data_IF_556083706418
#
_entry.id   IF_556083706418
#
_cell.length_a   1.000
_cell.length_b   1.000
_cell.length_c   1.000
_cell.angle_alpha   90.00
_cell.angle_beta   90.00
_cell.angle_gamma   90.00
#
_symmetry.space_group_name_H-M   'P 1'
#
loop_
_entity.id
_entity.type
_entity.pdbx_description
1 polymer ?
#
# COMPACT_ATOMS: atom_id res chain seq x y z
N UNK A 1 -17.51 -22.45 8.15
CA UNK A 1 -18.68 -21.86 8.51
C UNK A 1 -18.38 -20.40 8.22
N UNK A 2 -17.58 -19.81 8.86
CA UNK A 2 -17.37 -18.21 9.22
C UNK A 2 -16.98 -17.89 7.47
N UNK A 3 -16.20 -18.56 6.95
CA UNK A 3 -15.93 -18.32 5.51
C UNK A 3 -16.78 -18.12 4.35
N UNK A 4 -18.01 -18.81 4.52
CA UNK A 4 -19.00 -18.80 3.66
C UNK A 4 -19.91 -17.84 3.96
N UNK A 5 -20.33 -17.31 4.99
CA UNK A 5 -20.47 -15.94 5.47
C UNK A 5 -20.31 -14.87 5.08
N UNK A 6 -21.32 -14.12 4.72
CA UNK A 6 -21.35 -12.50 4.68
C UNK A 6 -21.25 -11.83 5.75
N UNK A 7 -21.94 -12.01 6.49
CA UNK A 7 -21.93 -11.36 7.85
C UNK A 7 -21.58 -12.28 9.24
N UNK A 8 -20.78 -12.42 10.08
CA UNK A 8 -20.55 -12.87 11.27
C UNK A 8 -21.88 -12.06 12.25
N UNK A 9 -22.82 -12.72 13.38
CA UNK A 9 -23.10 -12.42 14.72
C UNK A 9 -22.34 -12.93 15.81
N UNK A 10 -21.29 -12.30 16.59
CA UNK A 10 -21.21 -12.76 17.74
C UNK A 10 -21.69 -12.61 19.05
N UNK A 11 -22.10 -13.70 19.31
CA UNK A 11 -23.15 -13.53 20.69
C UNK A 11 -22.23 -13.26 22.18
N UNK A 12 -22.34 -12.41 22.97
CA UNK A 12 -21.69 -12.97 24.07
C UNK A 12 -22.76 -12.58 25.25
N UNK A 13 -22.31 -13.27 26.38
CA UNK A 13 -23.13 -13.43 27.98
C UNK A 13 -22.51 -12.81 28.26
N UNK A 14 -23.56 -11.79 28.69
CA UNK A 14 -23.35 -10.90 29.75
C UNK A 14 -23.46 -11.38 31.39
N UNK A 15 -23.72 -12.45 31.22
CA UNK A 15 -23.28 -12.98 33.06
C UNK A 15 -22.03 -13.84 33.44
N UNK A 16 -21.58 -14.06 32.06
CA UNK A 16 -19.84 -14.50 31.76
C UNK A 16 -18.69 -12.90 32.16
N UNK A 17 -17.62 -13.34 32.21
CA UNK A 17 -16.58 -12.47 31.72
C UNK A 17 -16.36 -12.91 30.17
N UNK A 18 -16.01 -11.54 29.60
CA UNK A 18 -15.40 -11.81 28.11
C UNK A 18 -13.98 -12.40 28.10
N UNK A 19 -14.32 -13.80 27.52
CA UNK A 19 -13.11 -14.42 27.49
C UNK A 19 -12.16 -14.53 26.43
N UNK A 20 -10.99 -14.73 26.53
CA UNK A 20 -9.96 -14.71 25.44
C UNK A 20 -10.50 -15.44 24.16
N UNK A 21 -11.12 -16.56 24.25
CA UNK A 21 -11.84 -17.17 23.52
C UNK A 21 -12.84 -16.11 22.62
N UNK A 22 -13.49 -15.22 23.21
CA UNK A 22 -14.08 -14.51 22.20
C UNK A 22 -13.70 -13.75 21.38
N UNK A 23 -12.68 -13.32 21.96
CA UNK A 23 -11.57 -11.87 21.47
C UNK A 23 -11.01 -13.09 19.74
N UNK A 24 -10.54 -13.61 20.53
CA UNK A 24 -9.84 -15.33 19.03
C UNK A 24 -11.08 -15.50 18.42
N UNK A 25 -12.56 -15.91 18.59
CA UNK A 25 -13.54 -16.14 17.21
C UNK A 25 -13.78 -14.52 16.56
N UNK A 26 -13.75 -13.69 17.27
CA UNK A 26 -13.95 -12.43 16.62
C UNK A 26 -12.92 -12.04 15.87
N UNK A 27 -11.64 -12.28 16.43
CA UNK A 27 -10.72 -12.03 15.30
C UNK A 27 -10.01 -12.83 14.17
N UNK A 28 -10.71 -14.47 14.19
CA UNK A 28 -11.17 -15.47 12.58
C UNK A 28 -11.83 -14.76 12.27
N UNK A 29 -13.18 -14.47 12.49
CA UNK A 29 -14.19 -13.48 11.50
C UNK A 29 -13.69 -12.11 11.09
N UNK A 30 -12.78 -11.37 11.42
CA UNK A 30 -12.26 -10.62 11.27
C UNK A 30 -11.08 -10.99 9.97
N UNK A 31 -9.92 -11.96 10.28
CA UNK A 31 -9.24 -12.27 9.46
C UNK A 31 -9.91 -13.01 8.22
N UNK A 32 -11.19 -13.80 8.45
CA UNK A 32 -11.95 -13.89 7.32
C UNK A 32 -12.44 -13.12 6.43
N UNK A 33 -12.68 -11.61 6.87
CA UNK A 33 -12.67 -10.52 5.92
C UNK A 33 -14.28 -10.34 6.25
N UNK A 34 -14.73 -11.16 7.26
CA UNK A 34 -16.23 -10.97 7.19
C UNK A 34 -17.21 -9.52 7.90
N UNK A 35 -18.19 -9.44 7.62
CA UNK A 35 -18.77 -8.02 8.70
C UNK A 35 -19.05 -8.97 9.40
N UNK A 36 -19.36 -8.14 10.64
CA UNK A 36 -19.53 -8.30 12.17
C UNK A 36 -20.11 -7.42 12.78
N UNK A 37 -20.78 -8.36 13.73
CA UNK A 37 -21.82 -7.36 14.60
C UNK A 37 -22.24 -7.93 15.83
N UNK A 38 -22.04 -7.55 17.16
CA UNK A 38 -21.76 -7.78 18.57
C UNK A 38 -22.98 -8.03 19.22
N UNK A 39 -23.58 -9.35 19.49
CA UNK A 39 -24.73 -9.16 20.44
C UNK A 39 -24.24 -9.46 21.38
N UNK A 40 -24.79 -8.59 22.91
CA UNK A 40 -24.14 -9.20 24.38
C UNK A 40 -25.54 -9.39 24.99
N UNK A 41 -25.75 -10.47 24.87
CA UNK A 41 -26.96 -11.23 25.39
C UNK A 41 -27.08 -11.10 27.01
N UNK A 42 -28.74 -11.33 27.58
CA UNK A 42 -28.79 -11.52 28.66
C UNK A 42 -28.73 -10.05 29.83
N UNK A 43 -28.73 -8.72 28.81
CA UNK A 43 -28.56 -7.75 29.28
C UNK A 43 -29.18 -7.54 30.63
N UNK A 44 -30.54 -8.03 30.50
CA UNK A 44 -31.72 -7.76 31.54
C UNK A 44 -31.42 -8.31 32.65
N UNK A 45 -30.69 -9.71 33.15
CA UNK A 45 -30.12 -10.09 33.96
C UNK A 45 -29.15 -9.45 34.98
N UNK A 46 -28.51 -8.53 34.55
CA UNK A 46 -27.50 -7.71 34.84
C UNK A 46 -27.86 -6.61 35.94
N UNK A 47 -26.45 -6.08 36.91
CA UNK A 47 -26.49 -5.21 37.59
C UNK A 47 -26.22 -3.63 36.84
N UNK A 48 -26.05 -2.70 37.23
CA UNK A 48 -25.53 -1.60 36.76
C UNK A 48 -24.43 -1.60 36.10
N UNK A 49 -23.40 -2.25 38.27
CA UNK A 49 -22.13 -2.09 37.72
C UNK A 49 -21.66 -3.31 36.85
N UNK A 50 -22.27 -4.11 36.86
CA UNK A 50 -21.47 -5.31 36.11
C UNK A 50 -22.10 -4.59 34.12
N UNK A 51 -23.21 -4.21 34.07
CA UNK A 51 -22.77 -3.06 32.95
C UNK A 51 -21.74 -2.89 32.23
N UNK A 52 -21.41 -1.76 33.89
CA UNK A 52 -20.14 -0.57 33.53
C UNK A 52 -19.14 -1.51 33.13
N UNK A 53 -18.33 -2.60 34.02
CA UNK A 53 -17.74 -3.40 33.97
C UNK A 53 -17.48 -4.43 32.56
N UNK A 54 -18.89 -5.04 31.84
CA UNK A 54 -18.48 -5.43 30.50
C UNK A 54 -18.61 -4.39 29.38
N UNK A 55 -18.82 -3.58 29.53
CA UNK A 55 -18.47 -2.55 28.78
C UNK A 55 -16.79 -1.73 28.71
N UNK A 56 -16.09 -1.73 30.30
CA UNK A 56 -14.69 -1.26 30.11
C UNK A 56 -13.79 -2.79 29.46
N UNK A 57 -14.40 -4.22 29.95
CA UNK A 57 -13.99 -5.00 29.01
C UNK A 57 -13.93 -5.12 27.62
N UNK A 58 -15.04 -5.05 27.40
CA UNK A 58 -15.02 -4.68 25.47
C UNK A 58 -14.00 -3.79 25.03
N UNK A 59 -13.88 -2.66 25.60
CA UNK A 59 -13.19 -1.76 25.50
C UNK A 59 -11.68 -1.86 25.64
N UNK A 60 -11.58 -2.56 26.29
CA UNK A 60 -9.93 -3.67 26.39
C UNK A 60 -9.49 -4.62 25.77
N UNK A 61 -10.85 -5.86 25.47
CA UNK A 61 -10.30 -6.92 24.97
C UNK A 61 -10.89 -7.11 23.72
N UNK A 62 -12.09 -6.01 23.16
CA UNK A 62 -12.18 -6.15 21.78
C UNK A 62 -11.89 -4.78 21.04
N UNK A 63 -10.87 -3.97 21.54
CA UNK A 63 -10.34 -2.66 20.64
C UNK A 63 -10.45 -2.80 19.61
N UNK A 64 -10.18 -3.74 19.16
CA UNK A 64 -9.66 -4.11 17.40
C UNK A 64 -11.24 -3.92 16.64
N UNK A 65 -11.95 -4.59 17.31
CA UNK A 65 -13.49 -4.24 16.48
C UNK A 65 -14.21 -2.79 16.86
N UNK A 66 -13.47 -1.89 16.55
CA UNK A 66 -13.87 -0.25 16.41
C UNK A 66 -14.70 -0.18 15.25
N UNK A 67 -14.77 -0.84 14.54
CA UNK A 67 -15.99 -0.64 13.21
C UNK A 67 -17.19 -1.61 13.36
N UNK A 68 -17.51 -2.45 14.51
CA UNK A 68 -17.75 -3.46 14.39
C UNK A 68 -19.37 -2.70 15.60
N UNK A 69 -20.36 -2.64 15.46
CA UNK A 69 -21.77 -2.44 16.27
C UNK A 69 -22.30 -3.18 17.50
N UNK A 70 -22.15 -2.67 18.78
CA UNK A 70 -22.43 -3.67 19.88
C UNK A 70 -23.97 -3.25 19.92
N UNK A 71 -24.50 -4.60 20.55
CA UNK A 71 -25.76 -4.57 20.50
C UNK A 71 -26.05 -5.17 22.06
N UNK A 72 -27.10 -4.37 22.80
CA UNK A 72 -26.89 -5.24 24.18
C UNK A 72 -28.58 -5.13 24.50
N UNK A 73 -28.53 -6.92 24.16
CA UNK A 73 -30.07 -7.21 23.84
C UNK A 73 -30.59 -8.33 25.11
N UNK A 74 -31.71 -8.77 25.34
CA UNK A 74 -32.24 -10.20 25.66
C UNK A 74 -32.64 -10.74 24.94
N UNK A 75 -32.59 -11.52 24.62
CA UNK A 75 -33.54 -12.73 23.60
C UNK A 75 -34.58 -13.13 23.93
N UNK A 76 -34.37 -13.68 25.93
CA UNK A 76 -35.55 -14.56 26.34
C UNK A 76 -36.83 -13.30 26.26
N UNK A 77 -36.09 -12.07 26.29
CA UNK A 77 -37.68 -11.09 26.59
C UNK A 77 -38.07 -10.11 25.19
N UNK A 78 -36.79 -10.25 24.20
CA UNK A 78 -37.46 -10.06 22.81
C UNK A 78 -36.71 -8.97 22.80
N UNK A 79 -36.29 -8.28 23.59
CA UNK A 79 -35.77 -6.78 23.63
C UNK A 79 -34.66 -6.54 23.20
N UNK A 80 -34.16 -5.04 22.32
CA UNK A 80 -32.92 -4.63 21.22
C UNK A 80 -32.55 -5.64 19.91
N UNK A 81 -33.69 -6.69 19.66
CA UNK A 81 -33.50 -7.59 18.12
C UNK A 81 -33.09 -7.05 17.92
N UNK A 82 -34.85 -5.86 17.36
CA UNK A 82 -34.74 -5.06 15.68
C UNK A 82 -33.57 -4.47 15.57
N UNK A 83 -33.22 -3.51 16.40
CA UNK A 83 -31.72 -2.77 16.15
C UNK A 83 -30.60 -3.78 15.67
N UNK A 84 -30.41 -4.93 16.01
CA UNK A 84 -29.72 -5.85 15.79
C UNK A 84 -29.62 -6.30 13.80
N UNK A 85 -30.63 -6.38 13.62
CA UNK A 85 -31.41 -7.16 12.25
C UNK A 85 -31.01 -5.72 11.60
N UNK A 86 -31.44 -4.10 12.26
CA UNK A 86 -31.12 -3.25 11.18
C UNK A 86 -29.66 -3.38 11.08
N UNK A 87 -28.78 -3.72 11.81
CA UNK A 87 -27.60 -3.49 11.85
C UNK A 87 -26.53 -4.48 11.17
N UNK A 88 -27.24 -5.61 11.18
CA UNK A 88 -26.46 -6.68 10.05
C UNK A 88 -27.07 -6.39 8.64
N UNK A 89 -27.94 -6.08 8.40
CA UNK A 89 -28.19 -5.31 6.91
C UNK A 89 -27.46 -4.25 6.56
N UNK A 90 -27.18 -3.33 7.95
CA UNK A 90 -26.23 -2.01 7.29
C UNK A 90 -24.96 -2.60 7.22
N UNK A 91 -24.53 -3.80 7.61
CA UNK A 91 -23.13 -4.76 7.71
C UNK A 91 -23.14 -4.89 6.44
N UNK A 92 -23.97 -5.71 5.93
CA UNK A 92 -23.93 -6.48 4.80
C UNK A 92 -23.63 -5.47 3.70
N UNK A 93 -24.93 -4.81 3.61
CA UNK A 93 -24.94 -3.02 2.49
C UNK A 93 -23.26 -2.37 2.64
N UNK A 94 -22.55 -2.59 3.58
CA UNK A 94 -21.29 -1.81 3.57
C UNK A 94 -20.07 -2.68 3.29
N UNK A 95 -20.12 -3.99 3.08
CA UNK A 95 -19.53 -4.94 2.63
C UNK A 95 -19.41 -4.90 1.37
N UNK A 96 -20.50 -4.91 0.50
CA UNK A 96 -21.06 -5.07 -0.84
C UNK A 96 -21.40 -3.47 -0.91
N UNK A 97 -20.70 -2.12 -0.70
CA UNK A 97 -20.55 -0.62 -1.05
C UNK A 97 -19.75 -0.83 -2.79
N UNK A 98 -20.42 -0.08 -3.69
CA UNK A 98 -19.30 0.47 -4.87
C UNK A 98 -19.02 1.44 -4.36
N UNK A 99 -17.84 1.94 -4.10
CA UNK A 99 -17.21 3.07 -4.13
C UNK A 99 -16.43 3.66 -5.31
N UNK A 100 -17.39 4.74 -5.95
CA UNK A 100 -16.72 5.43 -7.34
C UNK A 100 -15.07 5.98 -6.76
N UNK A 101 -14.06 5.78 -8.15
CA UNK A 101 -12.49 5.73 -7.95
C UNK A 101 -12.55 7.57 -8.05
N UNK A 102 -13.03 8.07 -8.10
CA UNK A 102 -13.13 9.75 -7.81
C UNK A 102 -13.13 10.23 -6.30
N UNK A 103 -13.86 10.01 -5.69
CA UNK A 103 -14.70 9.98 -4.82
C UNK A 103 -13.39 9.27 -3.37
N UNK A 104 -13.04 7.53 -3.89
CA UNK A 104 -11.72 7.62 -3.11
C UNK A 104 -10.59 8.15 -2.88
N UNK A 105 -10.37 8.68 -4.81
CA UNK A 105 -8.74 9.36 -4.59
C UNK A 105 -9.26 10.57 -3.88
N UNK A 106 -10.10 11.69 -3.70
CA UNK A 106 -10.08 12.84 -3.15
C UNK A 106 -10.31 12.35 -1.94
N UNK A 107 -11.17 11.63 -1.01
CA UNK A 107 -10.49 10.85 0.03
C UNK A 107 -9.17 10.97 0.68
N UNK A 108 -8.67 10.83 0.16
CA UNK A 108 -7.03 9.51 0.24
C UNK A 108 -6.12 10.94 -0.34
N UNK A 109 -6.92 11.69 -0.71
CA UNK A 109 -5.78 13.51 -0.84
C UNK A 109 -6.09 14.64 0.19
N UNK A 110 -7.08 14.34 0.47
CA UNK A 110 -8.03 15.35 1.75
C UNK A 110 -6.78 14.54 2.88
N UNK A 111 -6.67 13.23 3.20
CA UNK A 111 -6.15 12.61 3.77
C UNK A 111 -4.83 13.25 4.51
N UNK A 112 -4.00 12.99 2.94
CA UNK A 112 -2.76 12.95 3.15
C UNK A 112 -2.60 14.61 3.31
N UNK A 113 -3.19 15.52 3.06
CA UNK A 113 -3.01 16.79 3.24
C UNK A 113 -3.07 17.65 4.67
N UNK A 114 -4.45 16.67 5.54
CA UNK A 114 -4.44 16.90 6.88
C UNK A 114 -3.24 16.32 7.69
N UNK A 115 -2.63 14.85 7.12
CA UNK A 115 -1.74 14.28 7.93
C UNK A 115 -0.84 13.74 6.45
N UNK A 116 0.37 14.26 6.53
CA UNK A 116 1.60 13.29 5.41
C UNK A 116 2.37 12.46 5.81
N UNK A 117 2.43 10.94 5.75
CA UNK A 117 3.02 10.20 5.77
C UNK A 117 4.71 10.66 6.42
N UNK A 118 5.12 9.55 6.98
CA UNK A 118 6.73 10.30 7.71
C UNK A 118 7.73 9.68 6.70
N UNK A 119 8.30 10.63 6.61
CA UNK A 119 9.51 9.77 5.56
C UNK A 119 9.97 9.00 6.28
N UNK A 120 10.61 7.71 6.04
CA UNK A 120 11.50 6.92 5.61
C UNK A 120 12.94 7.21 5.13
N UNK A 121 13.89 7.39 5.88
CA UNK A 121 15.43 7.75 5.29
C UNK A 121 14.87 9.27 4.72
N UNK A 122 15.31 9.13 3.67
CA UNK A 122 15.79 10.47 2.51
C UNK A 122 14.26 10.35 1.85
N UNK A 123 13.43 9.61 1.53
CA UNK A 123 12.32 9.01 0.70
C UNK A 123 10.77 9.26 1.57
N UNK A 124 10.42 9.89 1.36
CA UNK A 124 8.68 10.18 1.50
C UNK A 124 7.89 9.50 0.87
N UNK A 125 6.84 8.33 0.83
CA UNK A 125 6.01 7.75 0.24
C UNK A 125 5.21 8.95 -0.12
N UNK A 126 4.62 8.70 -1.41
CA UNK A 126 3.83 9.12 -2.72
C UNK A 126 2.62 8.76 -2.95
N UNK A 127 1.53 8.59 -2.61
CA UNK A 127 0.11 7.94 -2.45
C UNK A 127 -0.66 9.19 -3.63
N UNK A 128 -0.56 8.37 -4.97
CA UNK A 128 -1.53 8.92 -6.34
C UNK A 128 -2.74 8.84 -6.45
N UNK A 129 -3.12 7.87 -6.47
CA UNK A 129 -5.03 7.52 -6.31
C UNK A 129 -4.78 6.32 -5.77
N UNK A 130 -6.19 6.01 -5.16
CA UNK A 130 -6.85 5.03 -5.24
C UNK A 130 -8.18 4.63 -5.55
N UNK A 131 -8.47 2.97 -5.95
CA UNK A 131 -9.47 3.01 -6.46
C UNK A 131 -10.49 1.62 -5.43
N UNK A 132 -11.16 1.13 -5.62
CA UNK A 132 -11.76 -0.33 -5.11
C UNK A 132 -11.47 -1.60 -5.60
N UNK A 133 -10.76 -2.41 -5.38
CA UNK A 133 -9.93 -3.35 -5.51
C UNK A 133 -10.67 -4.80 -5.00
N UNK A 134 -11.99 -4.73 -4.59
CA UNK A 134 -12.91 -5.77 -3.99
C UNK A 134 -13.98 -5.12 -2.87
N UNK A 135 -14.72 -6.17 -2.76
CA UNK A 135 -15.73 -6.31 -1.56
C UNK A 135 -15.96 -7.67 -1.17
N UNK A 136 -16.88 -7.43 -0.23
CA UNK A 136 -16.80 -8.96 1.15
C UNK A 136 -15.30 -9.27 1.15
N UNK A 137 -14.22 -8.66 1.83
CA UNK A 137 -14.54 -7.23 3.03
C UNK A 137 -14.15 -6.25 1.53
N UNK A 138 -14.78 -4.94 1.35
CA UNK A 138 -14.08 -3.83 0.73
C UNK A 138 -12.51 -3.38 0.55
N UNK A 139 -12.05 -3.64 -0.04
CA UNK A 139 -10.47 -3.37 -0.89
C UNK A 139 -10.25 -2.46 -1.34
N UNK A 140 -9.28 -1.34 -0.59
CA UNK A 140 -8.58 -0.43 -1.36
C UNK A 140 -7.30 -0.24 -1.51
N UNK A 141 -7.34 0.01 -3.48
CA UNK A 141 -6.16 -0.44 -3.76
C UNK A 141 -5.03 1.19 -3.74
N UNK A 142 -4.41 1.42 -3.44
CA UNK A 142 -3.64 2.62 -3.43
C UNK A 142 -2.15 2.52 -4.57
N UNK A 143 -2.32 3.53 -5.19
CA UNK A 143 -1.24 3.47 -6.11
C UNK A 143 -0.28 4.66 -6.01
N UNK A 144 1.36 4.50 -5.75
CA UNK A 144 2.50 5.35 -5.69
C UNK A 144 3.70 5.10 -5.83
N UNK A 145 4.50 5.54 -5.03
CA UNK A 145 6.00 5.70 -4.84
C UNK A 145 6.00 5.20 -3.84
N UNK A 146 6.77 4.30 -3.24
CA UNK A 146 7.69 4.07 -2.35
C UNK A 146 6.79 3.85 -0.97
N UNK A 147 5.94 3.25 -1.34
CA UNK A 147 4.84 2.88 -0.82
C UNK A 147 4.65 1.80 0.36
N UNK A 148 5.95 0.95 0.09
CA UNK A 148 6.55 -0.39 1.45
C UNK A 148 7.28 0.24 2.62
N UNK A 149 6.78 1.82 2.71
CA UNK A 149 7.98 2.41 3.91
C UNK A 149 6.62 3.16 4.79
N UNK A 150 5.21 2.74 4.30
CA UNK A 150 4.20 3.23 5.01
C UNK A 150 4.37 2.77 6.16
N UNK A 151 4.30 3.04 7.33
CA UNK A 151 3.99 2.32 8.76
C UNK A 151 2.62 2.26 8.85
N UNK A 152 2.43 0.93 9.48
CA UNK A 152 1.06 0.63 10.00
C UNK A 152 0.03 2.10 10.49
N UNK A 153 0.30 2.51 11.20
CA UNK A 153 -0.10 3.73 12.32
C UNK A 153 -0.58 4.55 11.32
N UNK A 154 -0.05 4.59 10.16
CA UNK A 154 -0.68 5.36 8.59
C UNK A 154 -1.44 4.46 8.27
N UNK A 155 -1.40 3.68 8.14
CA UNK A 155 -2.68 2.79 7.40
C UNK A 155 -3.71 2.57 8.08
N UNK A 156 -3.70 2.73 9.37
CA UNK A 156 -4.86 2.72 10.07
C UNK A 156 -5.58 4.09 10.42
N UNK A 157 -4.74 5.24 10.42
CA UNK A 157 -5.12 6.06 9.97
C UNK A 157 -5.87 6.54 8.65
N UNK A 158 -5.73 6.09 7.67
CA UNK A 158 -5.91 6.12 6.03
C UNK A 158 -7.31 4.83 6.38
N UNK A 159 -7.60 3.89 6.55
CA UNK A 159 -8.58 2.68 7.18
C UNK A 159 -9.74 3.76 8.17
N UNK A 160 -9.54 4.39 8.95
CA UNK A 160 -10.07 5.39 10.25
C UNK A 160 -11.00 6.18 9.08
N UNK A 161 -10.17 7.07 8.42
CA UNK A 161 -11.02 8.33 7.42
C UNK A 161 -11.58 7.22 6.05
N UNK A 162 -11.04 6.56 5.59
CA UNK A 162 -12.05 5.69 4.61
C UNK A 162 -13.45 5.43 5.10
N UNK A 163 -13.19 4.73 6.37
CA UNK A 163 -14.29 3.99 7.12
C UNK A 163 -15.37 5.59 7.27
N UNK A 164 -15.09 6.66 7.67
CA UNK A 164 -15.75 7.58 7.99
C UNK A 164 -16.68 8.12 6.84
N UNK A 165 -15.78 8.33 5.61
CA UNK A 165 -15.73 8.86 4.20
C UNK A 165 -17.06 7.98 3.61
N UNK A 166 -16.79 6.82 3.91
CA UNK A 166 -17.98 5.87 3.15
C UNK A 166 -19.47 5.35 4.33
N UNK A 167 -18.96 5.54 5.50
CA UNK A 167 -19.94 4.57 6.45
C UNK A 167 -20.02 3.38 6.42
N UNK A 168 -18.44 2.82 6.63
CA UNK A 168 -18.10 1.56 6.69
C UNK A 168 -18.50 0.88 7.76
N UNK A 169 -19.98 0.38 8.46
CA UNK A 169 -19.91 -0.31 9.80
C UNK A 169 -20.15 -1.63 9.40
N UNK A 170 -20.00 -1.97 10.70
CA UNK A 170 -20.12 -3.25 10.79
C UNK A 170 -19.26 -4.22 9.68
N UNK A 171 -18.27 -3.68 8.83
CA UNK A 171 -17.75 -4.12 7.74
C UNK A 171 -15.39 -3.72 7.93
N UNK A 172 -14.74 -5.27 8.18
CA UNK A 172 -13.56 -4.46 8.45
C UNK A 172 -13.52 -3.80 6.75
N UNK A 173 -12.38 -2.85 6.47
CA UNK A 173 -11.69 -2.08 5.43
C UNK A 173 -10.00 -2.57 5.50
N UNK A 174 -10.06 -3.07 4.38
CA UNK A 174 -8.82 -3.87 4.27
C UNK A 174 -7.48 -2.98 2.56
N UNK A 175 -6.92 -2.07 3.25
CA UNK A 175 -5.70 -1.20 1.88
C UNK A 175 -4.61 -1.84 1.51
N UNK A 176 -4.57 -1.78 0.60
CA UNK A 176 -3.30 -2.89 -0.46
C UNK A 176 -2.23 -1.52 -0.73
N UNK A 177 -1.42 -1.64 -0.94
CA UNK A 177 -0.49 -0.67 -1.77
C UNK A 177 0.09 -1.17 -2.52
N UNK A 178 -0.25 -0.53 -3.81
CA UNK A 178 0.59 -1.34 -5.45
C UNK A 178 1.84 -0.13 -5.78
N UNK A 179 2.77 -0.39 -5.55
CA UNK A 179 3.76 0.03 -5.40
C UNK A 179 4.38 -0.06 -7.42
N UNK A 180 4.08 1.04 -8.05
CA UNK A 180 4.50 1.12 -9.66
C UNK A 180 5.83 1.01 -9.46
N UNK A 181 5.92 -0.59 -10.24
CA UNK A 181 7.23 -0.34 -10.80
C UNK A 181 7.93 1.11 -11.41
N UNK A 182 9.13 1.41 -10.81
CA UNK A 182 9.65 2.43 -11.11
C UNK A 182 10.85 1.94 -12.25
N UNK A 183 10.67 2.32 -13.95
CA UNK A 183 11.24 1.79 -15.17
C UNK A 183 12.94 2.17 -14.94
N UNK A 184 13.13 3.01 -14.39
CA UNK A 184 13.87 3.60 -13.67
C UNK A 184 15.00 3.29 -12.59
N UNK A 185 14.24 2.10 -11.51
CA UNK A 185 15.19 1.82 -10.35
C UNK A 185 16.15 0.86 -10.86
N UNK A 186 15.84 0.17 -12.35
CA UNK A 186 17.11 -1.05 -12.61
C UNK A 186 18.41 -0.54 -12.93
N UNK A 187 18.38 1.18 -13.48
CA UNK A 187 19.65 1.77 -14.00
C UNK A 187 20.43 2.91 -12.80
N UNK A 188 19.89 2.75 -11.30
CA UNK A 188 20.51 3.24 -10.13
C UNK A 188 21.41 2.16 -9.79
N UNK A 189 21.53 0.81 -9.80
CA UNK A 189 22.46 -0.02 -8.94
C UNK A 189 23.03 -1.04 -9.59
N UNK A 190 23.83 -0.63 -10.51
CA UNK A 190 24.90 -0.51 -10.93
C UNK A 190 26.08 0.43 -10.65
N UNK A 191 26.80 -0.12 -9.58
CA UNK A 191 28.26 1.10 -8.81
C UNK A 191 29.05 0.61 -10.29
N UNK A 192 28.98 1.93 -11.07
CA UNK A 192 29.85 1.80 -12.08
C UNK A 192 31.57 1.37 -11.75
N UNK A 193 32.11 0.33 -11.68
CA UNK A 193 33.09 0.05 -10.91
C UNK A 193 34.23 0.61 -11.61
N UNK A 194 34.36 1.64 -10.78
CA UNK A 194 36.09 2.52 -11.18
C UNK A 194 36.77 1.58 -12.01
N UNK A 195 37.34 1.78 -12.54
CA UNK A 195 38.89 0.59 -12.39
C UNK A 195 39.83 1.24 -11.53
N UNK A 196 40.41 0.41 -10.73
CA UNK A 196 41.32 0.34 -9.73
C UNK A 196 42.50 2.06 -10.21
N UNK A 197 42.74 2.57 -9.40
CA UNK A 197 43.56 3.76 -10.04
C UNK A 197 44.48 3.63 -10.96
N UNK A 198 45.18 2.54 -10.93
CA UNK A 198 46.65 2.04 -11.30
C UNK A 198 46.05 1.91 -12.48
N UNK A 199 45.00 1.38 -13.27
CA UNK A 199 44.70 1.23 -14.43
C UNK A 199 44.13 1.93 -15.04
N UNK A 200 43.44 2.77 -14.41
CA UNK A 200 42.86 4.23 -14.87
C UNK A 200 44.18 5.09 -15.87
N UNK A 201 45.44 5.00 -14.43
CA UNK A 201 46.18 5.83 -14.95
C UNK A 201 47.50 5.58 -16.41
N UNK A 202 47.29 3.76 -16.07
CA UNK A 202 47.96 3.43 -17.13
C UNK A 202 47.55 3.23 -19.10
N UNK A 203 46.07 3.29 -18.69
CA UNK A 203 45.10 3.57 -19.61
C UNK A 203 45.26 4.62 -20.64
N UNK A 204 45.22 5.97 -18.91
CA UNK A 204 46.22 7.39 -19.68
C UNK A 204 47.23 7.61 -20.37
N UNK A 205 48.25 6.84 -19.79
CA UNK A 205 49.69 6.87 -20.52
C UNK A 205 49.61 5.99 -21.88
N UNK A 206 49.47 5.13 -22.11
CA UNK A 206 48.89 4.82 -23.04
C UNK A 206 48.36 5.49 -24.24
N UNK A 207 46.95 5.84 -24.11
CA UNK A 207 46.30 6.61 -25.25
C UNK A 207 47.50 7.94 -24.99
N UNK A 208 48.19 8.87 -24.25
CA UNK A 208 49.01 9.35 -24.71
C UNK A 208 50.01 9.32 -25.79
N UNK A 209 50.45 7.85 -25.52
CA UNK A 209 51.35 7.24 -26.60
C UNK A 209 51.22 7.67 -28.45
N UNK A 210 49.81 6.37 -27.77
CA UNK A 210 49.43 6.39 -29.11
C UNK A 210 48.93 7.52 -29.84
N UNK A 211 48.91 9.17 -29.44
CA UNK A 211 48.60 10.63 -29.77
C UNK A 211 49.64 10.74 -29.88
N UNK A 212 50.83 10.50 -29.85
CA UNK A 212 52.30 10.93 -29.85
C UNK A 212 52.50 10.24 -31.39
N UNK A 213 52.39 8.91 -31.63
CA UNK A 213 52.54 8.06 -32.54
C UNK A 213 51.82 8.59 -33.69
N UNK A 214 50.61 8.56 -33.72
CA UNK A 214 50.00 9.19 -34.66
C UNK A 214 50.54 10.50 -34.99
N UNK A 215 50.82 11.27 -34.14
CA UNK A 215 50.95 13.01 -34.63
C UNK A 215 52.56 12.75 -35.54
N UNK A 216 53.06 11.81 -35.21
CA UNK A 216 54.36 11.72 -35.90
C UNK A 216 54.08 11.27 -37.27
N UNK A 217 53.34 10.00 -37.60
CA UNK A 217 52.84 9.20 -38.90
C UNK A 217 52.37 10.40 -39.49
N UNK A 218 51.65 11.17 -38.97
CA UNK A 218 50.83 12.75 -39.94
C UNK A 218 51.30 13.55 -40.38
N UNK A 219 53.15 13.63 -39.38
CA UNK A 219 54.17 14.58 -39.71
C UNK A 219 55.33 14.05 -41.23
N UNK A 220 55.45 12.51 -40.87
CA UNK A 220 56.16 11.84 -41.77
C UNK A 220 55.76 11.72 -43.21
N UNK A 221 53.74 11.67 -43.39
CA UNK A 221 53.53 11.78 -44.31
C UNK A 221 53.40 12.58 -45.32
N UNK A 222 53.42 14.08 -44.63
CA UNK A 222 53.37 15.08 -44.88
C UNK A 222 54.72 15.67 -45.44
N UNK A 223 55.80 15.19 -44.89
CA UNK A 223 57.38 15.30 -46.04
C UNK A 223 57.87 14.35 -47.02
N UNK A 224 56.79 13.59 -47.21
CA UNK A 224 57.03 12.47 -48.98
C UNK A 224 56.87 13.88 -49.99
N UNK A 225 57.67 13.91 -50.77
CA UNK A 225 57.88 14.84 -52.04
C UNK A 225 56.71 14.27 -52.84
N UNK A 226 56.08 14.61 -53.51
CA UNK A 226 55.09 13.98 -54.86
C UNK A 226 56.02 14.17 -55.76
N UNK A 227 55.76 13.29 -56.23
CA UNK A 227 56.46 12.73 -57.81
C UNK A 227 55.54 13.19 -58.54
N UNK A 228 55.56 14.52 -59.40
CA UNK A 228 54.60 14.65 -60.57
C UNK A 228 55.55 13.78 -61.49
N UNK A 229 54.35 12.61 -62.51
CA UNK A 229 54.89 12.16 -63.59
C UNK A 229 54.18 13.28 -64.60
N UNK A 230 55.49 14.11 -64.74
CA UNK A 230 54.63 14.56 -66.61
C UNK A 230 54.11 13.58 -67.04
N UNK A 231 52.77 12.91 -68.00
CA UNK A 231 52.90 12.42 -68.90
C UNK A 231 52.71 13.86 -70.13
N UNK A 232 53.82 13.57 -71.35
CA UNK A 232 53.91 14.25 -72.33
C UNK A 232 52.86 13.93 -73.49
N UNK A 233 51.95 14.33 -73.84
CA UNK A 233 50.92 14.27 -74.71
C UNK A 233 52.18 13.58 -76.23
N UNK A 234 50.90 12.77 -76.69
CA UNK A 234 51.21 12.53 -78.36
C UNK A 234 49.59 12.90 -78.90
N UNK A 235 49.99 13.65 -79.98
CA UNK A 235 49.26 14.26 -80.82
C UNK A 235 50.18 13.52 -82.16
N UNK A 236 49.18 12.85 -83.14
CA UNK A 236 49.26 12.74 -84.13
C UNK A 236 47.69 11.84 -84.99
N UNK A 237 47.08 12.94 -85.64
CA UNK A 237 46.36 12.05 -87.37
C UNK A 237 46.13 10.95 -87.57
N UNK A 238 44.93 10.93 -87.66
CA UNK A 238 44.33 10.86 -89.11
C UNK A 238 42.75 10.61 -88.76
#
# INVERSE_FOLDING_TARGET
>A
AVEAANVAVLVLDAQQDIADQDATIAGFALEAGRALVIAVNKWDGISEERRNDIKRDIARKLYFLDFAKFHYISALKERGIDGLFDSIQAAYDAAFIKMPTPKITRVLQSAIERQQPARAGLVRPKMRYAHQGGMNPPVIVIHGNSLQHIPDSYTRYLTQTFRKAFNLQGTPLRIQYNVGENPYEEETVKPKKQPPRRVALSNRIAKREERKEDKQRVKKLKKRPVSVKKLQGNDKKK
#
